data_IF_038267811389
#
_entry.id   IF_038267811389
#
_cell.length_a   1.000
_cell.length_b   1.000
_cell.length_c   1.000
_cell.angle_alpha   90.00
_cell.angle_beta   90.00
_cell.angle_gamma   90.00
#
_symmetry.space_group_name_H-M   'P 1'
#
loop_
_entity.id
_entity.type
_entity.pdbx_description
1 polymer ?
#
# COMPACT_ATOMS: atom_id res chain seq x y z
N UNK A 1 -37.07 4.66 12.39
CA UNK A 1 -36.06 4.14 13.92
C UNK A 1 -36.32 3.07 14.41
N UNK A 2 -37.62 2.49 15.16
CA UNK A 2 -37.64 1.33 15.62
C UNK A 2 -37.19 0.22 15.10
N UNK A 3 -37.19 0.30 13.58
CA UNK A 3 -37.12 -0.90 12.83
C UNK A 3 -35.26 -0.94 12.57
N UNK A 4 -34.32 -0.12 12.86
CA UNK A 4 -33.33 0.41 12.68
C UNK A 4 -32.28 -0.22 14.43
N UNK A 5 -33.16 -0.02 15.09
CA UNK A 5 -32.96 -0.02 16.66
C UNK A 5 -32.98 -1.61 16.40
N UNK A 6 -33.71 -2.31 16.03
CA UNK A 6 -33.82 -3.90 16.41
C UNK A 6 -32.98 -4.63 15.71
N UNK A 7 -32.86 -4.20 14.22
CA UNK A 7 -31.47 -4.61 13.69
C UNK A 7 -30.29 -4.83 14.67
N UNK A 8 -30.13 -3.56 14.94
CA UNK A 8 -28.98 -3.52 16.10
C UNK A 8 -29.21 -4.23 16.91
N UNK A 9 -30.06 -4.23 17.89
CA UNK A 9 -30.00 -5.34 19.11
C UNK A 9 -30.11 -6.53 18.77
N UNK A 10 -30.05 -7.10 17.64
CA UNK A 10 -29.70 -8.21 16.85
C UNK A 10 -28.62 -8.82 16.37
N UNK A 11 -27.99 -7.67 16.52
CA UNK A 11 -26.39 -8.22 16.53
C UNK A 11 -25.59 -8.79 17.04
N UNK A 12 -24.73 -9.74 15.85
CA UNK A 12 -23.96 -10.69 16.91
C UNK A 12 -23.07 -10.32 17.95
N UNK A 13 -22.75 -9.04 17.97
CA UNK A 13 -21.83 -8.15 19.05
C UNK A 13 -23.00 -6.77 19.27
N UNK A 14 -22.77 -7.12 21.12
CA UNK A 14 -23.34 -6.32 21.82
C UNK A 14 -23.04 -4.77 20.97
N UNK A 15 -23.72 -4.02 21.13
CA UNK A 15 -23.32 -2.65 20.80
C UNK A 15 -23.66 -1.73 21.87
N UNK A 16 -22.43 -0.76 21.98
CA UNK A 16 -22.42 0.14 22.82
C UNK A 16 -23.74 0.79 22.93
N UNK A 17 -23.85 1.08 24.11
CA UNK A 17 -25.51 1.55 24.81
C UNK A 17 -25.67 3.19 24.00
N UNK A 18 -24.87 3.89 23.52
CA UNK A 18 -24.50 5.27 22.75
C UNK A 18 -24.52 4.87 21.33
N UNK A 19 -24.93 4.04 21.11
CA UNK A 19 -24.47 3.81 19.19
C UNK A 19 -26.13 4.24 19.02
N UNK A 20 -26.34 5.15 17.96
CA UNK A 20 -27.37 6.00 17.34
C UNK A 20 -27.56 5.38 15.70
N UNK A 21 -28.13 4.65 15.29
CA UNK A 21 -28.65 4.31 13.60
C UNK A 21 -28.72 5.66 13.10
N UNK A 22 -27.97 5.24 11.82
CA UNK A 22 -28.23 6.60 10.89
C UNK A 22 -28.85 6.08 9.34
N UNK A 23 -28.21 5.01 9.27
CA UNK A 23 -28.55 4.61 7.76
C UNK A 23 -28.15 3.28 7.88
N UNK A 24 -28.82 2.49 6.64
CA UNK A 24 -28.17 0.67 5.70
C UNK A 24 -26.90 1.07 4.93
N UNK A 25 -25.92 0.72 5.16
CA UNK A 25 -24.88 0.93 4.17
C UNK A 25 -24.95 -0.83 3.61
N UNK A 26 -25.09 -1.51 3.49
CA UNK A 26 -25.20 -3.21 2.95
C UNK A 26 -26.43 -3.61 3.74
N UNK A 27 -26.15 -4.73 3.61
CA UNK A 27 -27.22 -5.84 4.06
C UNK A 27 -26.32 -6.76 5.67
N UNK A 28 -25.41 -6.53 5.91
CA UNK A 28 -24.85 -6.75 6.93
C UNK A 28 -24.36 -5.95 8.00
N UNK A 29 -24.57 -4.54 7.40
CA UNK A 29 -24.04 -3.49 8.43
C UNK A 29 -25.05 -2.09 8.43
N UNK A 30 -24.54 -0.99 9.09
CA UNK A 30 -25.12 -0.16 9.80
C UNK A 30 -24.44 0.96 9.74
N UNK A 31 -24.63 2.28 9.52
CA UNK A 31 -23.87 3.26 10.16
C UNK A 31 -24.61 3.89 11.56
N UNK A 32 -23.94 4.17 12.17
CA UNK A 32 -23.85 4.62 13.45
C UNK A 32 -23.61 5.77 13.91
N UNK A 33 -23.94 6.50 14.41
CA UNK A 33 -23.52 7.68 15.06
C UNK A 33 -22.95 7.43 16.76
N UNK A 34 -21.69 7.83 17.38
CA UNK A 34 -21.41 7.72 18.53
C UNK A 34 -21.92 9.16 19.55
N UNK A 35 -23.04 8.74 20.37
CA UNK A 35 -23.74 10.03 21.12
C UNK A 35 -22.81 10.31 22.19
N UNK A 36 -22.55 11.60 22.83
CA UNK A 36 -22.14 11.63 24.21
C UNK A 36 -23.65 11.14 25.02
N UNK A 37 -23.11 10.04 26.26
CA UNK A 37 -24.12 9.90 27.62
C UNK A 37 -24.12 11.33 28.26
N UNK A 38 -25.47 11.43 28.70
CA UNK A 38 -25.28 12.40 29.85
C UNK A 38 -24.96 12.24 30.93
N UNK A 39 -24.26 10.84 31.29
CA UNK A 39 -23.47 10.62 32.18
C UNK A 39 -21.86 10.05 32.20
N UNK A 40 -21.77 10.52 30.83
CA UNK A 40 -20.33 10.15 30.62
C UNK A 40 -19.98 11.44 29.06
N UNK A 41 -20.22 12.71 29.75
CA UNK A 41 -20.21 13.91 28.37
C UNK A 41 -18.12 13.88 28.09
N UNK A 42 -18.30 14.10 26.70
CA UNK A 42 -16.95 14.10 25.60
C UNK A 42 -16.32 12.53 26.17
N UNK A 43 -17.24 11.86 25.42
CA UNK A 43 -16.06 10.14 24.82
C UNK A 43 -15.55 10.35 23.89
N UNK A 44 -14.76 9.79 24.13
CA UNK A 44 -14.13 9.89 22.34
C UNK A 44 -14.38 8.88 21.33
N UNK A 45 -14.43 9.77 20.35
CA UNK A 45 -15.40 9.68 19.01
C UNK A 45 -16.72 10.29 19.27
N UNK A 46 -16.95 10.74 20.28
CA UNK A 46 -18.55 11.54 20.00
C UNK A 46 -18.61 12.53 19.02
N UNK A 47 -19.85 11.98 18.14
CA UNK A 47 -20.00 12.65 16.76
C UNK A 47 -19.43 12.36 15.84
N UNK A 48 -19.08 11.17 16.00
CA UNK A 48 -17.70 9.93 14.48
C UNK A 48 -18.88 9.36 13.90
N UNK A 49 -19.05 9.47 13.03
CA UNK A 49 -19.92 7.87 12.03
C UNK A 49 -19.52 6.39 12.10
N UNK A 50 -19.58 5.58 12.28
CA UNK A 50 -19.06 4.63 12.58
C UNK A 50 -19.81 3.03 11.48
N UNK A 51 -19.27 2.31 11.19
CA UNK A 51 -19.35 1.19 10.91
C UNK A 51 -19.68 0.26 11.99
N UNK A 52 -20.87 -0.36 11.92
CA UNK A 52 -21.32 -1.25 12.92
C UNK A 52 -22.12 -2.68 12.29
N UNK A 53 -21.15 -3.20 12.25
CA UNK A 53 -21.15 -4.62 11.24
C UNK A 53 -22.53 -5.74 12.68
N UNK A 54 -23.47 -6.35 11.32
CA UNK A 54 -24.39 -6.77 11.91
C UNK A 54 -24.13 -8.65 12.25
N UNK A 55 -23.19 -8.93 11.43
CA UNK A 55 -22.43 -10.38 11.57
C UNK A 55 -21.24 -10.41 12.37
N UNK A 56 -21.24 -11.97 13.18
CA UNK A 56 -20.13 -12.32 13.49
C UNK A 56 -18.99 -11.88 13.20
N UNK A 57 -17.98 -10.90 13.15
CA UNK A 57 -16.50 -10.16 12.57
C UNK A 57 -15.84 -10.36 13.49
N UNK A 58 -14.46 -10.39 13.93
CA UNK A 58 -13.26 -9.68 14.96
C UNK A 58 -13.51 -8.25 14.99
N UNK A 59 -13.68 -8.65 16.61
CA UNK A 59 -13.76 -7.51 17.57
C UNK A 59 -12.91 -5.99 17.15
N UNK A 60 -12.05 -6.26 16.95
CA UNK A 60 -10.84 -5.60 16.12
C UNK A 60 -11.76 -4.89 14.88
N UNK A 61 -12.51 -5.21 13.80
CA UNK A 61 -12.87 -4.64 12.83
C UNK A 61 -13.78 -3.78 13.13
N UNK A 62 -14.55 -3.87 14.18
CA UNK A 62 -15.78 -3.42 14.71
C UNK A 62 -16.03 -2.09 14.61
N UNK A 63 -16.32 -1.03 14.43
CA UNK A 63 -16.78 0.53 14.81
C UNK A 63 -15.70 1.20 13.82
N UNK A 64 -15.43 0.90 12.35
CA UNK A 64 -14.19 1.64 11.65
C UNK A 64 -15.49 2.28 11.49
N UNK A 65 -14.38 3.78 11.58
CA UNK A 65 -14.63 4.86 11.19
C UNK A 65 -15.46 5.03 9.83
N UNK A 66 -16.63 5.90 9.96
CA UNK A 66 -17.20 6.50 8.28
C UNK A 66 -17.04 8.17 8.10
N UNK A 67 -17.13 8.72 8.64
CA UNK A 67 -17.19 10.34 8.49
C UNK A 67 -16.99 10.55 10.21
N UNK A 68 -16.39 11.89 10.19
CA UNK A 68 -16.51 13.06 11.44
C UNK A 68 -17.52 13.42 11.57
N UNK A 69 -18.21 13.73 11.03
CA UNK A 69 -19.65 14.21 11.23
C UNK A 69 -20.77 13.88 10.66
N UNK A 70 -21.98 13.62 11.39
CA UNK A 70 -23.04 13.26 11.15
C UNK A 70 -24.15 13.61 10.12
N UNK A 71 -24.12 15.11 10.17
CA UNK A 71 -24.77 16.05 9.44
C UNK A 71 -24.06 16.11 7.87
N UNK A 72 -22.65 15.80 7.87
CA UNK A 72 -22.10 15.81 6.63
C UNK A 72 -21.91 14.58 5.87
N UNK A 73 -22.18 13.36 6.55
CA UNK A 73 -22.56 11.83 6.51
C UNK A 73 -23.69 11.97 5.27
N UNK A 74 -25.14 12.67 6.26
CA UNK A 74 -26.26 12.43 5.91
C UNK A 74 -26.60 12.84 4.21
N UNK A 75 -25.87 14.38 4.54
CA UNK A 75 -25.74 14.96 3.69
C UNK A 75 -25.03 14.18 1.71
N UNK A 76 -24.17 14.10 2.18
CA UNK A 76 -23.11 13.23 1.19
C UNK A 76 -24.04 12.19 0.69
N UNK A 77 -24.55 11.18 1.63
CA UNK A 77 -24.89 10.47 1.60
C UNK A 77 -26.59 10.35 -0.01
N UNK A 78 -27.52 11.19 0.51
CA UNK A 78 -28.01 11.91 -0.86
C UNK A 78 -27.28 12.44 -1.81
N UNK A 79 -26.31 13.37 -1.44
CA UNK A 79 -25.49 14.02 -2.90
C UNK A 79 -25.16 12.29 -3.94
N UNK A 80 -24.55 11.56 -2.93
CA UNK A 80 -24.47 9.94 -3.93
C UNK A 80 -24.78 9.20 -4.47
N UNK A 81 -26.36 9.24 -3.90
CA UNK A 81 -27.27 8.55 -4.36
C UNK A 81 -27.90 9.05 -6.12
N UNK A 82 -27.99 10.41 -5.94
CA UNK A 82 -28.33 11.13 -7.20
C UNK A 82 -26.82 11.14 -8.16
N UNK A 83 -26.10 10.87 -7.77
CA UNK A 83 -24.96 10.94 -8.67
C UNK A 83 -24.89 9.60 -9.30
N UNK A 84 -24.94 8.79 -8.52
CA UNK A 84 -24.73 7.21 -9.01
C UNK A 84 -26.19 7.16 -9.82
N UNK A 85 -27.18 7.46 -10.31
CA UNK A 85 -28.30 7.55 -11.55
C UNK A 85 -27.30 7.92 -12.51
N UNK A 86 -26.66 8.94 -12.26
CA UNK A 86 -26.21 9.82 -13.63
C UNK A 86 -24.72 9.09 -14.05
N UNK A 87 -23.98 8.80 -13.58
CA UNK A 87 -22.75 8.42 -13.57
C UNK A 87 -22.64 7.01 -14.25
N UNK A 88 -23.37 6.23 -13.79
CA UNK A 88 -23.34 4.32 -13.69
C UNK A 88 -23.80 4.65 -15.73
N UNK A 89 -24.76 5.22 -16.41
CA UNK A 89 -25.19 5.61 -17.41
C UNK A 89 -23.86 6.14 -18.53
N UNK A 90 -23.19 6.71 -17.76
CA UNK A 90 -21.81 7.44 -18.23
C UNK A 90 -20.68 6.53 -18.58
N UNK A 91 -20.53 5.99 -17.66
CA UNK A 91 -19.20 4.69 -17.34
C UNK A 91 -19.95 3.76 -18.40
N UNK A 92 -20.85 3.46 -18.43
CA UNK A 92 -21.33 2.01 -19.58
C UNK A 92 -20.66 2.54 -20.87
N UNK A 93 -21.34 3.89 -21.54
CA UNK A 93 -20.87 4.72 -22.61
C UNK A 93 -19.55 4.88 -22.89
N UNK A 94 -18.70 5.39 -21.59
CA UNK A 94 -17.23 5.41 -22.23
C UNK A 94 -16.40 4.09 -22.09
N UNK A 95 -16.90 2.92 -21.70
CA UNK A 95 -16.44 1.28 -21.41
C UNK A 95 -16.71 0.91 -22.67
N UNK A 96 -17.95 1.55 -23.78
CA UNK A 96 -18.15 0.79 -24.59
C UNK A 96 -17.50 1.33 -25.53
N UNK A 97 -17.35 2.58 -25.93
CA UNK A 97 -16.53 2.92 -27.09
C UNK A 97 -15.36 2.69 -26.59
N UNK A 98 -14.88 2.88 -25.73
CA UNK A 98 -13.34 2.24 -25.31
C UNK A 98 -13.30 0.80 -25.87
N UNK A 99 -13.77 -0.62 -25.33
CA UNK A 99 -14.29 -1.56 -26.06
C UNK A 99 -13.96 -1.71 -27.91
N UNK A 100 -14.61 -0.94 -28.08
CA UNK A 100 -15.10 -0.99 -29.56
C UNK A 100 -13.87 0.02 -30.32
N UNK A 101 -12.82 0.90 -29.76
CA UNK A 101 -12.01 1.70 -30.60
C UNK A 101 -10.44 1.19 -30.39
N UNK A 102 -10.34 0.24 -29.00
CA UNK A 102 -9.14 0.27 -28.74
C UNK A 102 -9.01 -1.68 -28.38
N UNK A 103 -9.63 -2.17 -27.60
CA UNK A 103 -10.14 -3.91 -27.16
C UNK A 103 -10.58 -4.37 -28.47
N UNK A 104 -11.17 -4.28 -28.80
CA UNK A 104 -12.19 -5.42 -30.50
C UNK A 104 -10.46 -5.14 -31.48
N UNK A 105 -10.23 -4.29 -31.30
CA UNK A 105 -9.28 -4.29 -32.84
C UNK A 105 -7.54 -4.18 -31.90
N UNK A 106 -7.10 -5.30 -30.82
CA UNK A 106 -5.85 -4.62 -30.23
C UNK A 106 -5.16 -3.67 -30.00
N UNK A 107 -5.63 -2.07 -30.16
CA UNK A 107 -5.39 -1.05 -30.38
C UNK A 107 -4.44 -0.79 -29.15
N UNK A 108 -3.55 -0.27 -28.41
CA UNK A 108 -2.82 0.06 -27.09
C UNK A 108 -3.10 1.84 -27.21
N UNK A 109 -4.08 1.87 -26.19
CA UNK A 109 -4.28 3.30 -26.26
C UNK A 109 -3.17 4.59 -25.66
N UNK A 110 -3.37 6.04 -26.11
CA UNK A 110 -2.49 6.84 -25.53
C UNK A 110 -3.13 6.96 -24.03
N UNK A 111 -1.96 7.88 -23.04
CA UNK A 111 -2.27 7.87 -22.15
C UNK A 111 -3.30 9.75 -21.69
N UNK A 112 -4.17 10.05 -23.17
CA UNK A 112 -4.51 11.09 -22.88
C UNK A 112 -6.05 10.02 -23.20
N UNK A 113 -6.18 9.10 -23.46
CA UNK A 113 -7.50 8.43 -23.95
C UNK A 113 -8.30 8.24 -22.43
N UNK A 114 -9.46 8.96 -22.44
CA UNK A 114 -10.28 8.15 -21.66
C UNK A 114 -10.50 6.68 -21.40
N UNK A 115 -9.46 6.12 -20.45
CA UNK A 115 -10.08 5.13 -19.78
C UNK A 115 -10.77 4.68 -18.81
N UNK A 116 -11.91 3.50 -19.28
CA UNK A 116 -12.32 3.06 -18.03
C UNK A 116 -11.99 1.99 -17.13
N UNK A 117 -12.14 2.47 -15.80
CA UNK A 117 -11.68 1.49 -14.66
C UNK A 117 -12.54 0.60 -13.72
N UNK A 118 -12.04 -0.24 -13.74
CA UNK A 118 -13.42 -1.19 -13.13
C UNK A 118 -12.28 -1.80 -12.28
N UNK A 119 -12.34 -1.43 -10.67
CA UNK A 119 -11.60 -2.30 -9.11
C UNK A 119 -13.16 -2.91 -9.16
N UNK A 120 -12.43 -4.53 -8.91
CA UNK A 120 -12.68 -5.60 -8.41
C UNK A 120 -11.76 -6.42 -6.58
N UNK A 121 -12.76 -6.62 -6.06
CA UNK A 121 -11.53 -7.58 -5.00
C UNK A 121 -12.54 -9.09 -5.25
N UNK A 122 -11.60 -10.06 -5.30
CA UNK A 122 -12.08 -11.12 -5.99
C UNK A 122 -13.28 -11.01 -6.78
N UNK A 123 -14.31 -11.55 -6.41
CA UNK A 123 -15.77 -11.57 -7.36
C UNK A 123 -16.53 -10.30 -6.70
N UNK A 124 -16.43 -9.07 -6.26
CA UNK A 124 -17.32 -8.20 -5.88
C UNK A 124 -16.44 -6.55 -6.69
N UNK A 125 -17.41 -5.93 -7.91
CA UNK A 125 -17.28 -4.95 -8.01
C UNK A 125 -16.96 -3.60 -6.46
N UNK A 126 -16.10 -3.20 -6.36
CA UNK A 126 -15.56 -2.10 -5.62
C UNK A 126 -15.76 -1.11 -5.94
N UNK A 127 -14.84 -0.30 -7.02
CA UNK A 127 -14.98 0.84 -7.67
C UNK A 127 -15.24 1.16 -9.27
N UNK A 128 -15.63 2.11 -9.80
CA UNK A 128 -15.64 2.47 -11.15
C UNK A 128 -15.65 3.49 -11.60
N UNK A 129 -14.51 4.23 -12.63
CA UNK A 129 -14.49 5.02 -12.77
C UNK A 129 -13.77 5.70 -14.11
N UNK A 130 -13.61 6.40 -14.70
CA UNK A 130 -12.67 6.74 -15.64
C UNK A 130 -11.86 8.01 -15.50
N UNK A 131 -10.67 7.88 -16.26
CA UNK A 131 -9.73 9.29 -15.67
C UNK A 131 -9.48 8.99 -17.95
N UNK A 132 -8.54 10.22 -18.02
CA UNK A 132 -7.90 11.06 -19.12
C UNK A 132 -7.11 12.02 -18.63
N UNK A 133 -5.62 12.11 -19.18
CA UNK A 133 -5.12 13.41 -19.03
C UNK A 133 -5.24 14.12 -20.15
N UNK A 134 -5.66 15.89 -19.16
CA UNK A 134 -6.04 16.91 -19.91
C UNK A 134 -4.67 17.45 -20.32
N UNK A 135 -4.12 17.86 -21.41
CA UNK A 135 -3.17 18.93 -21.66
C UNK A 135 -3.73 20.06 -21.17
N UNK A 136 -5.18 20.65 -21.22
CA UNK A 136 -5.10 22.09 -21.41
C UNK A 136 -5.21 22.61 -19.70
N UNK A 137 -5.10 21.80 -18.78
CA UNK A 137 -3.97 22.40 -17.61
C UNK A 137 -3.35 21.49 -17.06
N UNK A 138 -3.23 20.37 -17.97
CA UNK A 138 -1.58 18.84 -17.35
C UNK A 138 -2.05 18.95 -16.28
N UNK A 139 -3.21 18.21 -16.45
CA UNK A 139 -3.91 17.17 -15.16
C UNK A 139 -4.70 16.58 -15.76
N UNK A 140 -5.21 15.47 -14.47
CA UNK A 140 -6.18 14.30 -14.76
C UNK A 140 -7.78 14.68 -14.75
N UNK A 141 -8.37 14.20 -15.87
CA UNK A 141 -9.43 14.39 -15.80
C UNK A 141 -10.38 12.92 -15.39
N UNK A 142 -11.48 13.51 -14.41
CA UNK A 142 -12.65 12.46 -13.84
C UNK A 142 -14.24 12.20 -14.42
N UNK A 143 -14.83 11.91 -15.42
CA UNK A 143 -15.57 12.20 -15.90
C UNK A 143 -16.87 11.73 -15.01
N UNK A 144 -16.44 10.56 -13.76
CA UNK A 144 -16.89 9.72 -12.75
C UNK A 144 -16.65 9.13 -12.04
N UNK A 145 -16.91 8.98 -10.87
CA UNK A 145 -16.06 8.00 -9.89
C UNK A 145 -17.01 7.82 -9.16
N UNK A 146 -17.29 6.08 -9.15
CA UNK A 146 -18.22 5.71 -8.40
C UNK A 146 -17.17 4.56 -7.26
N UNK A 147 -17.80 4.33 -5.84
CA UNK A 147 -17.27 3.46 -4.86
C UNK A 147 -18.84 2.71 -4.45
N UNK A 148 -18.15 1.51 -3.74
CA UNK A 148 -19.39 1.15 -2.67
C UNK A 148 -18.28 0.53 -1.27
N UNK A 149 -19.28 0.65 -0.48
CA UNK A 149 -19.00 -0.12 0.77
C UNK A 149 -19.13 -1.86 0.77
N UNK A 150 -18.37 -2.55 0.87
CA UNK A 150 -18.51 -4.06 1.11
C UNK A 150 -18.47 -4.87 2.32
N UNK A 151 -18.94 -5.88 2.78
CA UNK A 151 -19.35 -6.01 4.17
C UNK A 151 -17.63 -6.88 4.47
N UNK A 152 -17.39 -7.66 3.56
CA UNK A 152 -15.72 -7.87 3.90
C UNK A 152 -14.29 -7.21 4.00
N UNK A 153 -14.71 -5.63 3.44
CA UNK A 153 -13.75 -5.32 3.55
C UNK A 153 -13.88 -3.97 4.06
N UNK A 154 -12.41 -3.75 4.56
CA UNK A 154 -12.31 -2.14 5.49
C UNK A 154 -12.96 -1.43 4.95
N UNK A 155 -13.45 -0.17 5.92
CA UNK A 155 -14.42 0.82 5.52
C UNK A 155 -13.52 1.55 4.64
N UNK A 156 -14.27 2.06 3.56
CA UNK A 156 -13.38 3.11 2.68
C UNK A 156 -12.40 2.60 1.37
N UNK A 157 -12.23 1.03 1.80
CA UNK A 157 -11.57 0.43 1.09
C UNK A 157 -11.28 0.58 -0.32
N UNK A 158 -12.76 0.74 -0.67
CA UNK A 158 -12.95 0.85 -2.73
C UNK A 158 -12.62 2.63 -2.90
N UNK A 159 -13.06 3.09 -1.88
CA UNK A 159 -12.87 4.69 -1.77
C UNK A 159 -10.60 4.78 -2.25
N UNK A 160 -10.22 4.58 -1.30
CA UNK A 160 -8.65 4.13 -0.70
C UNK A 160 -8.29 3.47 -1.91
N UNK A 161 -8.39 2.34 -2.65
CA UNK A 161 -8.01 1.89 -3.51
C UNK A 161 -8.05 2.61 -5.13
N UNK A 162 -9.64 3.18 -5.53
CA UNK A 162 -9.70 3.34 -6.73
C UNK A 162 -8.92 4.89 -6.45
N UNK A 163 -9.00 5.99 -5.39
CA UNK A 163 -8.14 6.74 -5.42
C UNK A 163 -6.87 6.75 -5.61
N UNK A 164 -6.18 5.52 -5.05
CA UNK A 164 -4.41 5.00 -5.11
C UNK A 164 -4.29 5.24 -6.57
N UNK A 165 -5.55 4.47 -7.63
CA UNK A 165 -5.27 4.23 -8.88
C UNK A 165 -5.23 5.73 -9.39
N UNK A 166 -6.11 6.71 -9.21
CA UNK A 166 -6.34 8.06 -9.64
C UNK A 166 -5.33 8.70 -9.65
N UNK A 167 -4.75 9.04 -8.80
CA UNK A 167 -3.57 9.45 -8.18
C UNK A 167 -2.19 9.48 -8.65
N UNK A 168 -2.03 7.65 -8.70
CA UNK A 168 -1.07 7.25 -9.58
C UNK A 168 -0.72 7.86 -10.93
N UNK A 169 -2.20 7.40 -11.45
CA UNK A 169 -2.33 8.21 -13.12
C UNK A 169 -2.12 9.21 -13.22
N UNK A 170 -2.49 10.54 -12.00
CA UNK A 170 -2.17 11.76 -12.36
C UNK A 170 -0.98 12.00 -12.08
N UNK A 171 0.32 11.53 -11.45
CA UNK A 171 1.27 11.53 -11.33
C UNK A 171 2.25 10.71 -12.49
N UNK A 172 1.91 9.85 -12.99
CA UNK A 172 2.55 9.37 -14.25
C UNK A 172 2.32 9.70 -15.36
N UNK A 173 1.04 10.82 -15.36
CA UNK A 173 0.56 11.08 -17.01
C UNK A 173 0.18 12.89 -16.52
N UNK A 174 0.15 13.19 -15.63
CA UNK A 174 0.17 14.67 -15.03
C UNK A 174 1.13 15.33 -14.76
N UNK A 175 1.64 16.72 -14.92
CA UNK A 175 2.52 17.40 -14.56
C UNK A 175 2.14 18.14 -12.91
N UNK A 176 1.16 18.24 -13.04
CA UNK A 176 0.50 19.47 -11.55
C UNK A 176 -0.01 18.43 -10.60
N UNK A 177 -0.17 17.15 -10.80
CA UNK A 177 -1.31 16.31 -9.89
C UNK A 177 -2.85 17.07 -9.77
N UNK A 178 -3.28 18.07 -10.13
CA UNK A 178 -4.49 18.56 -10.14
C UNK A 178 -5.64 17.31 -10.86
N UNK A 179 -6.71 17.33 -10.50
CA UNK A 179 -8.03 16.59 -10.59
C UNK A 179 -8.94 17.38 -11.13
N UNK A 180 -9.79 17.25 -12.04
CA UNK A 180 -10.87 17.81 -12.19
C UNK A 180 -11.93 16.65 -12.46
N UNK A 181 -13.22 17.03 -11.69
CA UNK A 181 -14.54 15.94 -11.97
C UNK A 181 -15.24 16.43 -13.03
N UNK A 182 -15.67 15.75 -13.95
CA UNK A 182 -16.69 15.76 -14.88
C UNK A 182 -15.76 15.64 -16.19
N UNK A 183 -16.93 16.33 -17.52
CA UNK A 183 -16.48 16.10 -18.73
C UNK A 183 -16.22 17.61 -19.04
N UNK A 184 -15.27 17.68 -20.98
CA UNK A 184 -14.71 18.67 -21.26
C UNK A 184 -15.68 19.55 -21.02
N UNK A 185 -17.02 19.29 -21.23
CA UNK A 185 -17.76 20.57 -21.62
C UNK A 185 -18.85 20.93 -20.43
N UNK A 186 -18.69 19.71 -18.91
CA UNK A 186 -19.51 20.16 -17.65
C UNK A 186 -18.83 19.53 -16.82
N UNK A 187 -18.31 20.42 -15.48
CA UNK A 187 -17.81 20.25 -14.73
C UNK A 187 -19.00 19.55 -14.01
N UNK A 188 -18.48 18.66 -12.94
CA UNK A 188 -19.24 18.09 -11.68
C UNK A 188 -18.57 18.13 -10.41
N UNK A 189 -19.01 18.30 -9.29
CA UNK A 189 -18.69 18.67 -7.88
C UNK A 189 -17.74 17.14 -7.67
N UNK A 190 -16.72 17.24 -6.42
CA UNK A 190 -15.77 16.16 -5.84
C UNK A 190 -16.90 15.06 -5.58
N UNK A 191 -16.78 13.81 -6.02
CA UNK A 191 -17.92 12.98 -5.30
C UNK A 191 -17.75 12.50 -4.13
N UNK A 192 -19.31 12.84 -3.44
CA UNK A 192 -19.41 12.97 -2.29
C UNK A 192 -18.75 11.65 -0.97
N UNK A 193 -18.81 10.66 -1.63
CA UNK A 193 -17.70 9.49 -0.73
C UNK A 193 -16.34 9.55 -1.05
N UNK A 194 -15.80 10.40 -1.68
CA UNK A 194 -14.14 10.65 -1.77
C UNK A 194 -13.89 11.98 -0.47
N UNK A 195 -15.19 12.73 -0.48
CA UNK A 195 -14.94 13.46 0.42
C UNK A 195 -15.11 12.91 2.27
N UNK A 196 -16.32 11.95 2.04
CA UNK A 196 -16.23 11.43 3.50
C UNK A 196 -15.12 10.76 3.73
N UNK A 197 -14.15 10.08 3.08
CA UNK A 197 -12.84 9.10 2.97
C UNK A 197 -12.02 10.46 3.07
N UNK A 198 -11.79 11.63 2.80
CA UNK A 198 -10.71 12.50 3.07
C UNK A 198 -11.34 13.05 4.57
N UNK A 199 -12.01 13.36 4.97
CA UNK A 199 -12.28 13.88 6.16
C UNK A 199 -12.37 12.49 7.42
N UNK A 200 -12.46 11.50 6.86
CA UNK A 200 -11.72 10.54 7.97
C UNK A 200 -10.35 10.78 8.31
N UNK A 201 -9.46 11.31 7.25
CA UNK A 201 -7.93 11.57 7.43
C UNK A 201 -8.15 13.18 7.97
N UNK A 202 -8.36 14.01 8.07
CA UNK A 202 -8.39 15.13 8.11
C UNK A 202 -8.27 16.05 6.62
N UNK A 203 -8.41 15.48 6.00
CA UNK A 203 -8.26 16.42 5.03
C UNK A 203 -9.69 16.56 4.17
N UNK A 204 -9.65 18.30 3.70
CA UNK A 204 -11.00 19.19 3.52
C UNK A 204 -10.81 19.24 1.62
N UNK A 205 -11.47 18.64 0.89
CA UNK A 205 -11.39 18.38 -0.45
C UNK A 205 -12.58 19.29 -1.02
N UNK A 206 -11.70 20.21 -2.36
CA UNK A 206 -12.16 21.33 -2.47
C UNK A 206 -13.30 22.71 -2.04
N UNK A 207 -11.85 23.21 -1.04
CA UNK A 207 -12.32 24.28 -0.46
C UNK A 207 -12.03 25.62 -1.50
N UNK A 208 -11.18 25.46 -2.31
CA UNK A 208 -10.62 26.80 -3.26
C UNK A 208 -12.09 26.36 -4.30
N UNK A 209 -11.85 24.89 -5.06
CA UNK A 209 -12.81 24.35 -6.79
C UNK A 209 -13.45 23.24 -5.77
N UNK A 210 -14.94 23.56 -5.94
CA UNK A 210 -15.44 22.24 -5.42
C UNK A 210 -15.46 21.22 -6.44
N UNK A 211 -15.52 21.27 -7.33
CA UNK A 211 -14.75 20.62 -8.80
C UNK A 211 -13.80 20.17 -9.49
N UNK A 212 -12.63 20.25 -8.42
CA UNK A 212 -10.97 19.76 -8.82
C UNK A 212 -10.47 19.79 -6.84
N UNK A 213 -9.76 18.40 -7.35
CA UNK A 213 -8.43 18.20 -6.18
C UNK A 213 -7.60 19.12 -6.47
N UNK A 214 -7.29 20.17 -6.15
CA UNK A 214 -5.62 20.74 -6.29
C UNK A 214 -3.96 20.10 -6.07
N UNK A 215 -3.40 20.07 -6.67
CA UNK A 215 -2.19 19.58 -5.74
C UNK A 215 -2.00 19.40 -4.58
N UNK A 216 -2.17 20.24 -4.06
CA UNK A 216 -1.57 20.48 -2.59
C UNK A 216 -2.92 19.21 -1.77
N UNK A 217 -3.99 18.91 -1.84
CA UNK A 217 -4.78 18.33 -1.69
C UNK A 217 -4.82 16.90 -1.87
N UNK A 218 -4.65 16.70 -3.80
CA UNK A 218 -3.47 15.40 -4.21
C UNK A 218 -3.00 14.87 -3.61
N UNK A 219 -2.08 15.89 -3.29
CA UNK A 219 -0.58 15.27 -1.96
C UNK A 219 -1.17 14.65 -0.76
N UNK A 220 -1.59 15.08 0.19
CA UNK A 220 -2.32 14.48 1.23
C UNK A 220 -3.15 13.75 1.08
N UNK A 221 -4.05 13.43 -0.01
CA UNK A 221 -4.47 12.38 0.03
C UNK A 221 -3.83 11.56 -0.67
N UNK A 222 -2.96 11.36 -1.14
CA UNK A 222 -2.25 9.95 -1.89
C UNK A 222 -1.21 9.59 -0.54
N UNK A 223 -1.11 10.45 0.76
CA UNK A 223 -0.02 10.23 1.11
C UNK A 223 -1.34 9.10 2.31
N UNK A 224 -2.39 9.97 2.80
CA UNK A 224 -3.26 9.22 3.00
C UNK A 224 -3.65 7.66 2.70
N UNK A 225 -3.68 7.68 1.55
CA UNK A 225 -4.23 6.41 0.29
C UNK A 225 -3.31 5.40 0.63
N UNK A 226 -1.53 5.16 0.54
CA UNK A 226 -0.77 4.55 0.52
C UNK A 226 -0.13 3.90 1.90
N UNK A 227 -0.65 2.40 2.02
CA UNK A 227 -0.01 1.89 3.08
C UNK A 227 1.09 1.85 3.43
N UNK A 228 1.63 2.57 4.61
CA UNK A 228 2.96 2.53 4.54
C UNK A 228 2.88 2.39 6.47
N UNK A 229 4.25 1.14 6.87
CA UNK A 229 4.39 1.25 7.94
C UNK A 229 4.96 1.50 8.75
N UNK A 230 4.56 2.00 10.09
CA UNK A 230 5.09 3.23 10.71
C UNK A 230 6.68 3.65 11.01
N UNK A 231 7.59 2.83 10.62
CA UNK A 231 9.06 2.65 10.84
C UNK A 231 9.31 3.76 9.25
N UNK A 232 8.69 2.73 7.78
CA UNK A 232 9.35 3.27 6.82
C UNK A 232 8.25 4.62 6.73
N UNK A 233 7.33 5.56 7.32
CA UNK A 233 6.28 6.63 7.23
C UNK A 233 7.29 7.45 7.80
N UNK A 234 7.78 6.97 9.15
CA UNK A 234 8.90 7.86 9.72
C UNK A 234 10.13 8.47 9.01
N UNK A 235 10.80 7.52 8.65
CA UNK A 235 11.95 7.29 7.41
C UNK A 235 11.85 8.30 6.04
N UNK A 236 10.30 8.29 5.79
CA UNK A 236 9.67 8.69 4.35
C UNK A 236 9.83 10.60 5.16
N UNK A 237 9.41 10.74 6.44
CA UNK A 237 8.83 11.90 6.24
C UNK A 237 10.26 12.76 6.61
N UNK A 238 10.92 12.27 7.70
CA UNK A 238 12.48 12.71 7.42
C UNK A 238 12.76 12.68 6.25
N UNK A 239 13.04 12.47 5.18
CA UNK A 239 13.55 12.75 3.91
C UNK A 239 12.55 13.66 3.20
N UNK A 240 11.14 13.51 3.23
CA UNK A 240 10.58 14.70 2.22
C UNK A 240 10.70 15.45 3.30
N UNK A 241 11.10 16.20 4.85
CA UNK A 241 11.28 17.30 5.31
C UNK A 241 12.85 18.50 5.00
N UNK A 242 13.71 16.99 4.43
CA UNK A 242 14.63 17.67 3.92
C UNK A 242 14.76 18.07 2.70
N UNK A 243 13.58 17.80 1.96
CA UNK A 243 13.88 17.99 0.54
C UNK A 243 14.01 16.93 -0.15
N UNK A 244 14.53 15.65 -0.15
CA UNK A 244 15.44 14.67 -0.51
C UNK A 244 14.57 13.94 -1.58
N UNK A 245 13.28 13.90 -0.95
CA UNK A 245 12.04 12.51 -1.41
C UNK A 245 10.73 14.03 -1.31
N UNK A 246 9.66 13.80 -2.79
CA UNK A 246 8.47 13.81 -2.85
C UNK A 246 7.90 12.91 -2.47
N UNK A 247 6.66 13.39 -1.76
CA UNK A 247 5.81 12.47 -1.40
C UNK A 247 4.80 11.88 -2.44
N UNK A 248 4.61 12.20 -3.85
CA UNK A 248 4.11 11.42 -5.13
C UNK A 248 5.19 10.65 -5.40
N UNK A 249 6.50 10.48 -4.89
CA UNK A 249 7.31 9.43 -5.48
C UNK A 249 7.50 7.98 -4.58
N UNK A 250 7.73 8.40 -3.27
CA UNK A 250 7.14 8.06 -2.25
C UNK A 250 5.82 6.88 -2.41
N UNK A 251 4.96 7.19 -2.39
CA UNK A 251 3.60 6.81 -2.92
C UNK A 251 3.28 6.75 -4.25
N UNK A 252 3.20 6.61 -5.27
CA UNK A 252 3.93 6.19 -6.39
C UNK A 252 4.58 4.89 -6.50
N UNK A 253 5.76 4.85 -6.14
CA UNK A 253 6.67 3.94 -5.86
C UNK A 253 5.70 2.13 -4.80
N UNK A 254 5.35 2.55 -3.98
CA UNK A 254 4.83 1.28 -3.24
C UNK A 254 3.18 1.12 -4.03
N UNK A 255 2.41 1.98 -4.27
CA UNK A 255 1.27 1.28 -5.07
C UNK A 255 1.33 1.00 -6.30
N UNK A 256 2.45 1.17 -7.04
CA UNK A 256 2.82 0.64 -8.58
C UNK A 256 3.70 -0.30 -8.24
N UNK A 257 3.91 -1.59 -7.04
CA UNK A 257 5.13 -1.69 -6.74
C UNK A 257 6.19 -2.08 -7.57
N UNK A 258 6.59 -1.21 -7.90
CA UNK A 258 8.54 -0.80 -8.40
C UNK A 258 9.19 -1.34 -7.07
N UNK A 259 8.94 -1.06 -5.79
CA UNK A 259 9.43 -1.44 -4.72
C UNK A 259 8.46 -1.66 -3.32
N UNK A 260 8.38 -2.98 -2.94
CA UNK A 260 7.58 -3.48 -1.87
C UNK A 260 8.14 -2.72 -0.79
N UNK A 261 6.90 -2.45 0.43
CA UNK A 261 6.99 -1.78 1.70
C UNK A 261 8.60 -2.46 2.03
N UNK A 262 9.29 -3.34 2.57
CA UNK A 262 10.42 -3.81 3.00
C UNK A 262 11.39 -2.99 2.03
N UNK A 263 11.71 -3.08 1.07
CA UNK A 263 12.61 -2.82 -0.37
C UNK A 263 12.98 -1.30 -0.46
N UNK A 264 11.95 -0.64 -0.17
CA UNK A 264 11.58 0.73 0.10
C UNK A 264 12.08 1.37 0.85
N UNK A 265 12.01 0.39 1.93
CA UNK A 265 12.31 0.73 3.71
C UNK A 265 14.04 0.68 3.74
N UNK A 266 14.34 -0.89 2.95
CA UNK A 266 15.37 -0.69 3.00
C UNK A 266 16.62 0.09 2.44
N UNK A 267 15.90 0.85 1.21
CA UNK A 267 16.65 1.93 0.56
C UNK A 267 16.46 2.98 1.38
N UNK A 268 15.86 3.45 1.86
CA UNK A 268 15.76 4.74 2.21
C UNK A 268 16.51 4.62 3.58
N UNK A 269 16.97 3.51 4.52
CA UNK A 269 17.27 3.54 5.76
C UNK A 269 19.21 3.14 5.50
N UNK A 270 19.65 2.56 4.42
CA UNK A 270 20.80 2.15 4.10
C UNK A 270 21.74 3.32 3.04
N UNK A 271 20.85 4.21 2.53
CA UNK A 271 21.46 4.78 1.26
C UNK A 271 21.23 6.17 1.62
N UNK A 272 22.51 7.19 1.02
CA UNK A 272 21.91 8.34 0.96
C UNK A 272 21.58 8.82 -0.58
N UNK A 273 21.93 7.78 -1.11
CA UNK A 273 21.15 7.81 -2.89
C UNK A 273 19.33 7.38 -3.02
N UNK A 274 18.85 7.44 -2.02
CA UNK A 274 17.40 6.76 -2.31
C UNK A 274 16.92 7.69 -3.46
N UNK A 275 16.91 9.00 -3.04
CA UNK A 275 15.88 9.71 -3.79
C UNK A 275 16.63 9.28 -5.42
N UNK A 276 17.73 8.93 -5.87
CA UNK A 276 18.36 8.72 -6.88
C UNK A 276 17.99 7.56 -7.27
N UNK A 277 17.90 6.40 -6.90
CA UNK A 277 17.41 4.83 -6.91
C UNK A 277 15.90 5.41 -7.00
N UNK A 278 14.90 5.75 -6.36
CA UNK A 278 13.75 6.23 -7.07
C UNK A 278 13.27 6.74 -8.21
N UNK A 279 14.26 7.79 -8.85
CA UNK A 279 14.36 8.78 -9.83
C UNK A 279 14.75 7.42 -10.77
N UNK A 280 15.68 6.14 -10.82
CA UNK A 280 15.80 5.10 -11.67
C UNK A 280 17.17 5.27 -12.00
N UNK A 281 17.75 5.57 -10.74
CA UNK A 281 19.37 5.38 -10.73
C UNK A 281 20.31 6.48 -11.65
N UNK A 282 21.52 6.85 -11.31
CA UNK A 282 22.32 7.32 -11.88
C UNK A 282 22.87 6.83 -13.27
N UNK A 283 23.47 7.59 -14.59
CA UNK A 283 23.33 6.64 -15.64
C UNK A 283 24.59 6.48 -15.93
N UNK A 284 24.55 5.37 -17.16
CA UNK A 284 26.00 4.38 -17.02
C UNK A 284 26.89 5.27 -17.09
N UNK A 285 27.13 6.13 -17.59
CA UNK A 285 28.24 7.31 -17.67
C UNK A 285 28.91 7.28 -16.38
N UNK A 286 28.33 7.06 -15.39
CA UNK A 286 28.62 7.55 -13.16
C UNK A 286 28.63 6.08 -13.07
N UNK A 287 29.68 5.10 -14.15
CA UNK A 287 29.72 4.32 -13.58
C UNK A 287 29.59 3.62 -11.80
N UNK A 288 31.07 4.62 -11.24
CA UNK A 288 31.01 4.04 -9.74
C UNK A 288 29.64 4.28 -8.82
N UNK A 289 29.21 5.53 -9.28
CA UNK A 289 27.73 6.17 -8.61
C UNK A 289 26.75 4.95 -8.85
N UNK A 290 26.77 4.27 -10.37
CA UNK A 290 25.71 3.54 -10.46
C UNK A 290 25.44 2.20 -9.82
N UNK A 291 26.88 1.96 -9.48
CA UNK A 291 27.34 0.48 -8.74
C UNK A 291 27.21 0.46 -7.52
N UNK A 292 27.26 1.96 -6.90
CA UNK A 292 26.60 1.65 -5.07
C UNK A 292 25.23 1.72 -5.41
N UNK A 293 24.46 2.52 -6.01
CA UNK A 293 22.57 2.43 -6.51
C UNK A 293 22.52 0.95 -6.36
N UNK A 294 23.19 0.14 -7.47
CA UNK A 294 22.81 -1.05 -7.58
C UNK A 294 22.65 -2.41 -6.54
N UNK A 295 24.73 -2.22 -5.55
CA UNK A 295 24.87 -3.00 -4.24
C UNK A 295 22.82 -2.69 -3.61
N UNK A 296 23.03 -1.20 -3.42
CA UNK A 296 21.61 -1.44 -2.38
C UNK A 296 20.29 -1.83 -3.15
N UNK A 297 19.92 -1.75 -4.37
CA UNK A 297 19.05 -2.01 -5.32
C UNK A 297 18.97 -3.75 -5.22
N UNK A 298 19.80 -4.53 -4.88
CA UNK A 298 20.18 -5.87 -5.31
C UNK A 298 19.70 -6.51 -3.76
N UNK A 299 20.58 -5.69 -2.62
CA UNK A 299 20.00 -6.37 -1.26
C UNK A 299 18.84 -5.97 -1.13
N UNK A 300 18.37 -4.61 -1.43
CA UNK A 300 16.95 -4.69 -0.87
C UNK A 300 15.68 -5.62 -1.43
N UNK A 301 16.56 -5.99 -2.56
CA UNK A 301 15.64 -6.94 -3.30
C UNK A 301 15.53 -8.20 -3.09
N UNK A 302 16.72 -8.45 -2.75
CA UNK A 302 16.61 -10.34 -2.11
C UNK A 302 16.39 -10.31 -0.90
N UNK A 303 16.10 -9.21 0.10
CA UNK A 303 15.67 -9.03 1.22
C UNK A 303 13.83 -9.09 1.18
N UNK A 304 13.37 -8.22 -0.25
CA UNK A 304 11.66 -8.77 -0.49
C UNK A 304 11.47 -9.39 -0.90
N UNK A 305 12.67 -10.65 -1.52
CA UNK A 305 12.58 -11.71 -1.87
C UNK A 305 12.51 -12.54 -0.73
N UNK A 306 13.46 -12.44 0.18
CA UNK A 306 13.63 -13.87 1.34
C UNK A 306 11.84 -13.12 2.46
N UNK A 307 11.45 -11.98 2.79
CA UNK A 307 10.59 -11.51 3.29
C UNK A 307 9.37 -12.04 2.59
N UNK A 308 8.94 -12.44 1.65
CA UNK A 308 7.82 -12.68 0.79
C UNK A 308 7.70 -14.47 1.01
N UNK A 309 9.00 -15.03 1.38
CA UNK A 309 9.29 -16.23 1.56
C UNK A 309 9.00 -16.85 2.68
N UNK A 310 9.00 -16.17 3.78
CA UNK A 310 9.24 -16.50 5.13
C UNK A 310 7.67 -15.78 5.72
N UNK A 311 6.99 -14.97 4.64
CA UNK A 311 5.65 -14.42 5.27
C UNK A 311 4.64 -15.31 4.51
N UNK A 312 5.16 -16.44 3.94
CA UNK A 312 3.99 -17.50 3.35
C UNK A 312 4.27 -18.95 4.22
N UNK A 313 3.01 -18.86 5.06
CA UNK A 313 2.99 -20.07 5.67
C UNK A 313 3.03 -21.59 4.77
N UNK A 314 3.86 -22.01 4.40
CA UNK A 314 3.78 -23.32 4.00
C UNK A 314 3.37 -24.73 4.59
N UNK A 315 2.22 -24.22 4.86
CA UNK A 315 1.18 -25.80 5.25
C UNK A 315 0.85 -26.83 4.47
N UNK A 316 2.46 -27.61 4.21
CA UNK A 316 2.58 -28.32 3.07
C UNK A 316 2.15 -29.79 3.78
N UNK A 317 2.09 -29.50 5.50
CA UNK A 317 2.45 -31.19 6.18
C UNK A 317 1.13 -32.26 6.31
N UNK A 318 -0.50 -31.24 6.39
CA UNK A 318 -1.92 -31.78 6.32
C UNK A 318 -2.46 -32.16 5.06
N UNK A 319 -2.31 -32.58 4.32
CA UNK A 319 -2.76 -32.91 2.61
C UNK A 319 -4.38 -33.53 3.55
N UNK A 320 -5.54 -33.49 3.45
CA UNK A 320 -7.04 -33.17 2.77
C UNK A 320 -8.09 -32.44 2.87
N UNK A 321 -7.91 -31.51 3.19
CA UNK A 321 -8.39 -30.18 2.29
C UNK A 321 -8.12 -29.19 1.56
N UNK A 322 -8.48 -29.20 0.03
CA UNK A 322 -8.13 -28.15 -0.74
C UNK A 322 -8.40 -26.62 0.33
N UNK A 323 -6.96 -25.95 0.89
CA UNK A 323 -7.42 -24.86 1.24
C UNK A 323 -6.90 -23.57 0.09
N UNK A 324 -7.68 -22.98 0.23
CA UNK A 324 -7.59 -21.28 -0.57
C UNK A 324 -6.64 -20.78 -0.08
N UNK A 325 -5.51 -20.78 -1.00
CA UNK A 325 -4.03 -20.36 -0.69
C UNK A 325 -4.16 -18.25 -0.37
N UNK A 326 -5.05 -17.96 -0.74
CA UNK A 326 -4.82 -16.66 -0.79
C UNK A 326 -4.47 -15.61 0.85
N UNK A 327 -5.11 -16.10 1.81
CA UNK A 327 -4.64 -15.71 3.56
C UNK A 327 -4.00 -16.25 4.61
N UNK A 328 -3.09 -16.86 3.83
CA UNK A 328 -2.13 -17.66 5.54
C UNK A 328 -1.05 -17.03 5.29
N UNK A 329 -0.38 -15.63 5.45
CA UNK A 329 0.65 -15.24 6.38
C UNK A 329 0.97 -15.11 7.35
N UNK A 330 2.28 -15.53 7.53
CA UNK A 330 2.74 -15.04 8.74
C UNK A 330 2.69 -13.92 9.29
N UNK A 331 2.82 -13.40 10.22
CA UNK A 331 3.03 -12.12 11.18
C UNK A 331 4.49 -12.09 11.38
N UNK A 332 5.56 -11.96 9.94
CA UNK A 332 6.66 -11.66 10.43
C UNK A 332 6.58 -10.28 10.28
N UNK A 333 7.85 -9.77 11.38
CA UNK A 333 8.07 -7.53 11.40
C UNK A 333 9.30 -7.72 10.73
N UNK A 334 9.82 -6.65 10.71
CA UNK A 334 11.29 -6.42 10.30
C UNK A 334 11.43 -5.15 10.81
N UNK A 335 12.55 -4.84 11.09
CA UNK A 335 12.89 -3.30 11.39
C UNK A 335 14.57 -2.97 10.53
N UNK A 336 15.09 -2.42 10.83
CA UNK A 336 16.26 -1.73 9.76
C UNK A 336 17.40 -1.20 11.17
N UNK A 337 18.45 -1.37 11.00
CA UNK A 337 19.76 -0.91 11.35
C UNK A 337 20.40 -0.37 10.44
N UNK A 338 19.88 1.14 10.16
CA UNK A 338 20.30 2.11 9.32
C UNK A 338 22.11 2.31 9.58
N UNK A 339 22.55 2.04 10.57
CA UNK A 339 24.12 2.12 10.48
C UNK A 339 24.71 1.02 10.16
N UNK A 340 24.29 -0.29 10.48
CA UNK A 340 25.56 -1.52 10.26
C UNK A 340 24.55 -1.97 8.84
N UNK A 341 23.42 -1.57 8.25
CA UNK A 341 22.52 -2.18 7.27
C UNK A 341 22.30 -3.59 6.89
N UNK A 342 21.81 -4.28 8.06
CA UNK A 342 21.23 -5.36 8.37
C UNK A 342 19.50 -5.00 8.70
N UNK A 343 18.90 -6.05 8.98
CA UNK A 343 17.28 -6.42 9.14
C UNK A 343 17.28 -7.35 10.28
N UNK A 344 16.49 -6.71 10.90
CA UNK A 344 16.13 -8.15 12.03
C UNK A 344 14.33 -8.03 12.02
N UNK A 345 14.53 -9.48 11.14
CA UNK A 345 13.21 -10.37 11.11
C UNK A 345 12.86 -11.12 12.61
N UNK A 346 11.49 -10.42 13.01
CA UNK A 346 10.58 -11.20 14.13
C UNK A 346 9.62 -11.83 13.82
N UNK A 347 9.08 -12.76 14.93
CA UNK A 347 8.25 -13.90 14.51
C UNK A 347 8.15 -14.70 13.74
N UNK A 348 9.44 -15.09 13.42
CA UNK A 348 10.06 -16.42 12.18
C UNK A 348 9.46 -17.43 13.33
N UNK A 349 9.21 -18.74 12.21
CA UNK A 349 9.40 -19.97 12.50
C UNK A 349 10.43 -21.05 12.50
N UNK A 350 10.97 -21.00 13.37
CA UNK A 350 12.19 -21.81 13.66
C UNK A 350 12.25 -22.73 12.45
N UNK A 351 11.19 -23.72 12.16
CA UNK A 351 11.23 -24.99 11.70
C UNK A 351 10.88 -24.42 10.10
N UNK A 352 11.09 -23.60 9.31
CA UNK A 352 10.92 -22.86 7.80
C UNK A 352 11.46 -22.04 7.38
N UNK A 353 12.99 -21.86 7.92
CA UNK A 353 14.05 -20.57 7.64
C UNK A 353 14.66 -21.18 6.06
N UNK A 354 13.78 -20.69 4.99
CA UNK A 354 14.37 -20.89 3.61
C UNK A 354 15.84 -20.51 3.32
N UNK A 355 16.20 -21.63 2.68
CA UNK A 355 17.47 -20.87 1.45
C UNK A 355 18.39 -21.19 2.57
N UNK A 356 18.43 -22.13 3.74
CA UNK A 356 19.70 -21.84 4.63
C UNK A 356 20.84 -23.05 4.42
N UNK A 357 21.64 -22.60 4.26
CA UNK A 357 22.90 -23.55 3.15
C UNK A 357 23.36 -24.62 4.54
N UNK A 358 22.73 -25.90 4.11
CA UNK A 358 23.54 -26.67 5.33
C UNK A 358 24.98 -27.11 5.14
N UNK A 359 25.40 -26.80 4.22
CA UNK A 359 26.98 -27.13 4.08
C UNK A 359 27.58 -25.62 5.34
N UNK A 360 27.06 -24.85 5.08
CA UNK A 360 27.62 -23.55 5.68
C UNK A 360 26.87 -23.15 7.18
N UNK A 361 26.02 -23.96 7.57
CA UNK A 361 25.04 -23.75 9.08
C UNK A 361 25.69 -25.11 9.92
N UNK A 362 26.82 -24.64 10.20
CA UNK A 362 27.60 -25.12 11.85
C UNK A 362 26.75 -24.82 12.86
N UNK A 363 26.08 -23.47 13.05
CA UNK A 363 25.55 -23.64 14.27
C UNK A 363 24.10 -23.75 13.99
N UNK A 364 23.34 -24.23 14.84
CA UNK A 364 21.99 -24.42 14.83
C UNK A 364 21.62 -22.65 15.16
N UNK A 365 20.78 -22.45 14.31
CA UNK A 365 20.51 -20.69 14.43
C UNK A 365 19.06 -20.59 15.56
N UNK A 366 19.69 -20.27 16.64
CA UNK A 366 18.95 -20.42 17.63
C UNK A 366 17.99 -18.69 16.88
N UNK A 367 16.89 -19.36 16.83
CA UNK A 367 16.03 -17.55 16.69
C UNK A 367 15.62 -16.60 17.71
N UNK A 368 15.66 -17.32 18.78
CA UNK A 368 16.17 -16.25 20.39
C UNK A 368 15.05 -15.64 19.37
N UNK A 369 14.96 -13.89 20.18
CA UNK A 369 13.81 -12.72 19.19
C UNK A 369 13.79 -12.32 18.01
N UNK A 370 14.87 -12.78 17.50
CA UNK A 370 14.94 -12.77 16.17
C UNK A 370 15.97 -12.94 14.92
N UNK A 371 15.67 -12.89 13.81
CA UNK A 371 16.70 -13.09 12.85
C UNK A 371 17.66 -11.68 12.06
N UNK A 372 18.86 -11.37 12.23
CA UNK A 372 19.95 -10.51 11.39
C UNK A 372 20.41 -10.66 10.30
N UNK A 373 19.70 -9.88 9.20
CA UNK A 373 19.98 -10.55 8.16
C UNK A 373 20.45 -9.70 7.40
N UNK A 374 21.83 -9.74 6.68
CA UNK A 374 22.73 -8.80 5.77
C UNK A 374 22.96 -9.27 4.60
N UNK A 375 21.67 -8.60 3.89
CA UNK A 375 21.73 -8.39 2.64
C UNK A 375 23.19 -8.10 1.44
N UNK A 376 23.61 -9.05 1.05
CA UNK A 376 25.12 -8.60 -0.11
C UNK A 376 25.45 -9.11 -1.07
N UNK A 377 25.42 -8.09 -2.32
CA UNK A 377 25.40 -9.17 -3.29
C UNK A 377 26.65 -10.19 -3.88
N UNK A 378 27.38 -8.91 -2.80
CA UNK A 378 29.24 -9.50 -3.15
C UNK A 378 29.81 -8.84 -1.36
N UNK A 379 29.43 -10.08 -0.67
CA UNK A 379 29.61 -9.94 0.18
C UNK A 379 31.66 -9.91 1.00
N UNK A 380 31.94 -9.20 1.67
CA UNK A 380 33.51 -8.27 2.31
C UNK A 380 33.82 -9.16 3.53
N UNK A 381 35.15 -8.73 3.78
CA UNK A 381 35.50 -9.72 5.31
C UNK A 381 34.40 -8.67 6.39
N UNK A 382 34.24 -7.18 5.62
CA UNK A 382 33.77 -6.20 6.97
C UNK A 382 31.86 -7.37 7.08
N UNK A 383 32.10 -7.74 5.87
CA UNK A 383 30.28 -8.06 6.36
C UNK A 383 30.25 -9.64 7.23
N UNK A 384 31.30 -10.28 7.53
CA UNK A 384 31.62 -11.15 7.77
C UNK A 384 31.98 -10.86 9.53
N UNK A 385 32.84 -10.09 9.54
CA UNK A 385 32.93 -9.51 11.54
C UNK A 385 31.36 -9.04 11.61
N UNK A 386 30.78 -8.23 10.99
CA UNK A 386 28.99 -7.66 11.12
C UNK A 386 28.64 -9.08 11.32
N UNK A 387 28.82 -10.07 10.83
CA UNK A 387 27.74 -11.32 10.91
C UNK A 387 28.27 -12.03 12.69
N UNK A 388 29.32 -12.11 12.80
CA UNK A 388 30.52 -12.32 13.86
C UNK A 388 30.36 -11.42 15.51
N UNK A 389 29.89 -9.78 15.17
CA UNK A 389 29.68 -9.38 15.78
C UNK A 389 28.34 -9.46 16.52
N UNK A 390 27.53 -9.37 15.51
CA UNK A 390 26.45 -9.78 16.39
C UNK A 390 25.41 -11.14 16.66
N UNK A 391 26.34 -12.35 16.68
CA UNK A 391 26.42 -13.55 16.93
C UNK A 391 26.81 -13.25 18.92
N UNK A 392 28.36 -12.45 18.68
CA UNK A 392 28.86 -12.65 19.97
C UNK A 392 28.72 -11.58 21.13
N UNK A 393 27.71 -10.80 20.54
CA UNK A 393 27.40 -9.07 21.32
C UNK A 393 26.81 -9.43 22.55
N UNK A 394 26.96 -8.29 23.26
CA UNK A 394 26.03 -8.43 24.18
C UNK A 394 24.61 -8.76 24.70
N UNK A 395 24.17 -8.82 23.41
CA UNK A 395 23.01 -9.32 23.05
C UNK A 395 22.91 -10.10 22.13
N UNK A 396 23.56 -11.13 21.73
CA UNK A 396 23.96 -11.99 20.82
C UNK A 396 22.56 -12.26 19.89
N UNK A 397 22.70 -11.99 18.56
CA UNK A 397 21.10 -12.36 17.73
C UNK A 397 21.64 -13.38 17.17
N UNK A 398 20.71 -14.48 16.64
CA UNK A 398 21.02 -15.62 15.32
C UNK A 398 21.31 -14.26 14.23
N UNK A 399 22.43 -14.29 13.57
CA UNK A 399 22.95 -13.60 12.43
C UNK A 399 22.90 -14.76 11.02
N UNK A 400 22.76 -14.07 9.43
CA UNK A 400 23.23 -14.72 8.30
C UNK A 400 23.18 -13.78 7.35
N UNK A 401 24.20 -13.96 6.40
CA UNK A 401 24.29 -13.50 5.70
C UNK A 401 23.43 -14.03 4.31
N UNK A 402 22.56 -12.90 3.45
CA UNK A 402 21.94 -13.11 1.97
C UNK A 402 22.42 -13.05 1.09
N UNK A 403 22.99 -13.85 -0.06
CA UNK A 403 23.58 -13.94 -0.92
C UNK A 403 23.09 -14.63 -2.05
N UNK A 404 23.74 -13.99 -3.45
CA UNK A 404 23.03 -14.90 -4.71
C UNK A 404 23.32 -16.09 -4.72
N UNK A 405 22.74 -17.14 -5.35
CA UNK A 405 22.85 -17.92 -5.88
C UNK A 405 24.34 -18.89 -5.98
N UNK A 406 25.31 -17.77 -6.91
CA UNK A 406 26.80 -17.87 -7.57
C UNK A 406 27.52 -17.40 -6.63
N UNK A 407 27.25 -17.04 -5.60
CA UNK A 407 28.22 -16.58 -4.31
C UNK A 407 28.74 -16.85 -3.65
N UNK A 408 27.47 -17.86 -3.07
CA UNK A 408 27.46 -18.63 -1.35
C UNK A 408 29.25 -19.37 -1.32
N UNK A 409 29.73 -19.33 -2.28
CA UNK A 409 31.23 -20.50 -1.89
C UNK A 409 32.14 -19.35 -1.67
N UNK A 410 32.41 -18.09 -1.30
CA UNK A 410 33.11 -16.87 -1.19
C UNK A 410 32.94 -16.73 0.66
N UNK A 411 31.77 -17.46 1.25
CA UNK A 411 31.43 -17.13 2.51
C UNK A 411 32.02 -17.82 3.52
N UNK A 412 33.25 -17.22 4.52
CA UNK A 412 33.68 -18.53 5.59
C UNK A 412 32.77 -19.32 6.25
N UNK A 413 32.64 -20.97 6.81
CA UNK A 413 32.20 -21.89 6.82
C UNK A 413 31.51 -21.27 8.57
N UNK A 414 31.75 -20.71 9.05
CA UNK A 414 31.74 -20.25 10.10
C UNK A 414 30.87 -19.06 10.24
N UNK A 415 29.94 -18.69 8.97
CA UNK A 415 29.03 -18.00 9.24
C UNK A 415 27.71 -18.08 8.75
N UNK A 416 26.68 -18.34 9.19
CA UNK A 416 25.58 -18.93 8.31
C UNK A 416 24.78 -17.96 6.99
N UNK A 417 24.25 -18.81 5.71
CA UNK A 417 24.70 -17.92 4.67
C UNK A 417 22.92 -18.84 4.00
N UNK A 418 22.43 -17.16 3.81
CA UNK A 418 20.99 -17.95 3.38
C UNK A 418 21.23 -17.54 1.50
N UNK A 419 21.12 -18.28 0.75
CA UNK A 419 21.11 -18.55 -0.76
C UNK A 419 19.77 -18.33 -1.37
N UNK A 420 19.85 -16.79 -1.87
CA UNK A 420 19.03 -16.38 -2.83
C UNK A 420 19.12 -17.43 -3.93
N UNK A 421 17.48 -18.01 -4.60
CA UNK A 421 17.24 -18.60 -5.55
C UNK A 421 17.88 -18.38 -6.65
N UNK A 422 17.78 -17.07 -6.96
CA UNK A 422 18.31 -15.90 -8.10
C UNK A 422 19.71 -15.80 -8.18
N UNK A 423 20.24 -16.25 -9.11
CA UNK A 423 21.78 -15.60 -9.71
C UNK A 423 22.09 -13.97 -9.53
N UNK A 424 23.71 -13.93 -9.51
CA UNK A 424 23.44 -12.56 -9.75
C UNK A 424 23.01 -11.47 -10.56
N UNK A 425 22.94 -12.30 -11.78
CA UNK A 425 22.43 -11.56 -12.98
C UNK A 425 21.60 -11.35 -13.55
N UNK A 426 20.37 -12.49 -13.01
CA UNK A 426 19.25 -12.64 -12.91
C UNK A 426 18.32 -11.15 -11.71
N UNK A 427 19.31 -10.70 -10.60
CA UNK A 427 19.00 -9.80 -10.09
C UNK A 427 19.32 -8.64 -10.58
N UNK A 428 20.32 -8.61 -11.01
CA UNK A 428 20.85 -7.31 -11.84
C UNK A 428 19.66 -7.05 -13.14
N UNK A 429 18.93 -7.57 -13.54
CA UNK A 429 17.60 -8.02 -14.50
C UNK A 429 16.62 -7.20 -14.14
N UNK A 430 16.59 -7.79 -12.83
CA UNK A 430 15.20 -7.21 -12.32
C UNK A 430 15.44 -6.28 -11.40
N UNK A 431 16.45 -5.75 -11.22
CA UNK A 431 16.93 -4.02 -10.28
C UNK A 431 16.71 -3.15 -11.52
N UNK A 432 17.86 -3.02 -12.54
CA UNK A 432 17.36 -2.67 -13.86
C UNK A 432 15.85 -2.43 -14.27
N UNK A 433 15.53 -3.28 -14.38
CA UNK A 433 13.84 -3.31 -14.78
C UNK A 433 12.72 -2.37 -13.63
N UNK A 434 13.05 -2.15 -12.81
CA UNK A 434 12.82 -1.69 -12.06
C UNK A 434 13.06 0.17 -11.61
N UNK A 435 14.39 -0.09 -11.66
CA UNK A 435 14.94 1.38 -11.66
C UNK A 435 14.39 2.05 -13.31
N UNK A 436 14.19 1.03 -14.12
CA UNK A 436 13.54 1.81 -15.72
C UNK A 436 11.53 2.43 -15.48
N UNK A 437 11.52 1.19 -14.73
CA UNK A 437 10.10 1.67 -14.62
C UNK A 437 10.00 2.67 -13.09
N UNK A 438 10.89 2.54 -12.29
CA UNK A 438 10.63 4.23 -11.56
C UNK A 438 11.55 5.50 -12.12
N UNK A 439 11.39 5.52 -13.57
CA UNK A 439 11.55 6.93 -14.42
C UNK A 439 10.56 7.25 -15.14
N UNK A 440 9.72 8.00 -14.01
CA UNK A 440 8.42 8.26 -14.98
C UNK A 440 9.12 9.71 -15.84
N UNK A 441 7.84 9.89 -16.93
CA UNK A 441 8.51 10.65 -18.01
C UNK A 441 8.38 11.90 -18.13
N UNK A 442 8.81 12.58 -16.88
CA UNK A 442 8.89 13.68 -16.54
C UNK A 442 9.75 13.86 -14.94
N UNK A 443 11.02 13.51 -14.56
CA UNK A 443 11.84 14.05 -13.36
C UNK A 443 13.17 14.77 -13.94
#
# INVERSE_FOLDING_TARGET
MSSAMALLDDSAHQPPANLLPLAQIDELSIACVICDSASDPGMPGAGQVIRWHLAAIPATAQGALIDTDPVSYLSSLGEELDDREKALPMLRDIATRYQEQYVAHGRLPRGWVERPVQLACQNVIIGLSAFAHDAAFDGLRVPAFLTCEVPHLATHEGNRALCALMLCDAYQNGGTMEIRFGTRHRSRTIPPALKRYARTHGILLGSEDPCAILPAESRELFLASTPMPDELWARAVDLMDRGLLTPERICHTLLTPIWSAIELDYILAVSSRAASILAGGSSAELRRTRLVEQEVARAALMAGMLYRRVSIADRSHNATVATVHEDTRTNVNWSIDQDRGYILFSGLDRALLPWLDREHAQPVIDLGSGLAVIPRALPTPVDWTLARSLQHGAAAIASALLVPKDVAASVPADIAVLICPDRLAEIDIEVERRMQRARTSRS
#
